data_IF_654751108062
#
_entry.id   IF_654751108062
#
_cell.length_a   1.000
_cell.length_b   1.000
_cell.length_c   1.000
_cell.angle_alpha   90.00
_cell.angle_beta   90.00
_cell.angle_gamma   90.00
#
_symmetry.space_group_name_H-M   'P 1'
#
loop_
_entity.id
_entity.type
_entity.pdbx_description
1 polymer ?
#
# COMPACT_ATOMS: atom_id res chain seq x y z
N UNK A 1 -15.76 10.70 -1.77
CA UNK A 1 -16.06 9.14 -1.93
C UNK A 1 -14.70 8.41 -0.96
N UNK A 2 -15.38 7.83 0.14
CA UNK A 2 -14.99 7.06 0.99
C UNK A 2 -15.09 6.02 1.07
N UNK A 3 -14.33 5.13 0.14
CA UNK A 3 -13.84 3.83 0.50
C UNK A 3 -14.17 2.82 1.59
N UNK A 4 -15.28 3.04 1.99
CA UNK A 4 -15.58 2.29 3.62
C UNK A 4 -15.29 0.58 3.15
N UNK A 5 -14.28 0.21 4.06
CA UNK A 5 -14.61 -0.92 4.61
C UNK A 5 -16.06 -1.35 5.41
N UNK A 6 -16.15 -2.68 4.67
CA UNK A 6 -17.55 -2.86 4.85
C UNK A 6 -18.10 -3.12 6.22
N UNK A 7 -16.87 -3.19 6.77
CA UNK A 7 -17.29 -2.92 8.69
C UNK A 7 -15.95 -1.90 9.06
N UNK A 8 -16.58 -0.66 9.59
CA UNK A 8 -15.83 0.02 10.05
C UNK A 8 -15.37 -0.67 11.15
N UNK A 9 -13.25 -0.51 11.34
CA UNK A 9 -13.47 -1.31 12.34
C UNK A 9 -13.10 -0.25 14.09
N UNK A 10 -13.62 0.95 13.88
CA UNK A 10 -14.24 1.64 15.16
C UNK A 10 -15.28 2.53 14.93
N UNK A 11 -15.89 2.97 15.99
CA UNK A 11 -17.17 4.53 15.39
C UNK A 11 -16.84 5.19 15.35
N UNK A 12 -17.42 6.33 14.91
CA UNK A 12 -16.92 7.65 13.98
C UNK A 12 -16.33 8.29 15.37
N UNK A 13 -17.39 8.06 16.89
CA UNK A 13 -16.83 8.77 18.01
C UNK A 13 -15.45 8.39 18.68
N UNK A 14 -14.62 7.40 17.87
CA UNK A 14 -13.64 6.51 18.82
C UNK A 14 -12.33 6.77 17.66
N UNK A 15 -12.90 7.26 16.01
CA UNK A 15 -12.13 7.78 15.80
C UNK A 15 -11.61 9.36 15.90
N UNK A 16 -12.97 10.23 16.42
CA UNK A 16 -12.56 11.56 17.45
C UNK A 16 -11.60 11.55 18.45
N UNK A 17 -11.89 10.29 19.13
CA UNK A 17 -11.10 9.90 20.60
C UNK A 17 -9.74 9.95 20.02
N UNK A 18 -9.30 9.26 18.65
CA UNK A 18 -8.31 8.97 18.29
C UNK A 18 -7.43 10.34 18.12
N UNK A 19 -8.09 11.38 17.42
CA UNK A 19 -7.83 12.55 16.67
C UNK A 19 -7.72 13.54 17.71
N UNK A 20 -7.75 13.22 18.79
CA UNK A 20 -7.97 14.11 20.04
C UNK A 20 -7.14 13.70 20.69
N UNK A 21 -6.68 12.76 21.08
CA UNK A 21 -5.49 11.93 21.50
C UNK A 21 -4.37 11.93 20.60
N UNK A 22 -4.38 11.82 19.44
CA UNK A 22 -2.89 12.77 19.02
C UNK A 22 -2.49 13.76 18.79
N UNK A 23 -3.70 14.76 18.98
CA UNK A 23 -3.67 16.16 18.82
C UNK A 23 -2.65 16.26 20.83
N UNK A 24 -3.28 15.88 21.09
CA UNK A 24 -2.94 15.98 22.62
C UNK A 24 -1.62 14.95 23.00
N UNK A 25 -1.57 14.29 22.32
CA UNK A 25 0.39 13.64 22.40
C UNK A 25 1.25 14.15 21.91
N UNK A 26 1.15 15.11 20.98
CA UNK A 26 2.25 16.02 20.13
C UNK A 26 3.07 16.85 21.06
N UNK A 27 4.49 16.46 20.82
CA UNK A 27 4.97 16.49 19.56
C UNK A 27 5.36 14.23 19.50
N UNK A 28 4.85 13.93 20.53
CA UNK A 28 4.90 12.51 20.58
C UNK A 28 4.50 11.79 19.58
N UNK A 29 4.28 10.49 18.79
CA UNK A 29 3.51 9.93 18.39
C UNK A 29 2.30 9.01 19.77
N UNK A 30 1.40 8.96 19.31
CA UNK A 30 0.69 7.67 19.84
C UNK A 30 0.27 6.69 19.87
N UNK A 31 0.32 5.73 19.98
CA UNK A 31 -0.55 4.51 19.95
C UNK A 31 -1.54 3.95 20.84
N UNK A 32 -2.19 2.95 20.06
CA UNK A 32 -2.81 1.85 20.69
C UNK A 32 -3.33 0.57 19.96
N UNK A 33 -4.39 0.16 20.34
CA UNK A 33 -4.75 -1.66 19.30
C UNK A 33 -6.71 -0.97 19.42
N UNK A 34 -7.12 -1.55 18.52
CA UNK A 34 -8.64 -1.40 18.32
C UNK A 34 -8.66 -2.98 18.68
N UNK A 35 -9.50 -3.69 19.83
CA UNK A 35 -9.99 -5.02 20.87
C UNK A 35 -11.42 -4.50 20.43
N UNK A 36 -11.70 -5.76 19.88
CA UNK A 36 -13.58 -5.76 20.11
C UNK A 36 -14.19 -4.58 19.48
N UNK A 37 -13.51 -4.20 18.31
CA UNK A 37 -14.49 -2.49 17.78
C UNK A 37 -13.75 -1.65 18.57
N UNK A 38 -13.21 -1.36 20.09
CA UNK A 38 -12.77 0.01 20.66
C UNK A 38 -11.40 0.14 20.61
N UNK A 39 -10.98 1.41 20.55
CA UNK A 39 -9.78 2.12 20.40
C UNK A 39 -9.38 1.36 21.47
N UNK A 40 -7.85 1.27 22.52
CA UNK A 40 -7.40 0.81 23.51
C UNK A 40 -5.84 1.85 23.78
N UNK A 41 -5.80 3.25 23.76
CA UNK A 41 -4.65 4.01 23.76
C UNK A 41 -3.96 2.96 24.60
N UNK A 42 -2.08 3.08 23.97
CA UNK A 42 -1.09 2.23 24.55
C UNK A 42 -0.16 3.31 25.07
N UNK A 43 0.55 2.99 25.89
CA UNK A 43 1.53 3.85 26.25
C UNK A 43 2.93 3.56 25.23
N UNK A 44 3.54 4.93 24.43
CA UNK A 44 4.52 4.83 23.43
C UNK A 44 5.74 4.63 24.36
N UNK A 45 6.41 3.37 23.80
CA UNK A 45 7.58 2.70 24.93
C UNK A 45 9.04 2.94 24.08
N UNK A 46 8.59 3.56 22.87
CA UNK A 46 10.08 4.26 21.74
C UNK A 46 11.08 4.85 22.51
N UNK A 47 12.24 4.60 22.36
CA UNK A 47 13.16 6.03 22.65
C UNK A 47 13.15 7.29 21.97
N UNK A 48 12.54 6.98 20.48
CA UNK A 48 12.62 8.47 19.64
C UNK A 48 10.88 8.08 19.78
N UNK A 49 10.02 8.84 20.52
CA UNK A 49 8.75 8.42 20.36
C UNK A 49 8.20 10.16 19.46
N UNK A 50 8.71 10.78 18.64
CA UNK A 50 8.64 11.62 17.92
C UNK A 50 8.83 11.20 16.70
N UNK A 51 8.98 10.25 16.44
CA UNK A 51 9.38 9.59 14.97
C UNK A 51 8.89 8.07 14.79
N UNK A 52 8.80 7.33 16.04
CA UNK A 52 8.27 5.87 15.92
C UNK A 52 7.42 6.10 17.49
N UNK A 53 7.09 4.24 17.48
CA UNK A 53 5.77 3.97 18.33
C UNK A 53 6.35 2.35 18.31
N UNK A 54 6.33 1.81 19.81
CA UNK A 54 6.65 0.51 20.31
C UNK A 54 5.13 0.64 21.45
N UNK A 55 4.39 -0.69 21.32
CA UNK A 55 3.91 -1.33 22.21
C UNK A 55 4.44 -2.44 22.83
N UNK A 56 4.50 -2.66 24.27
CA UNK A 56 5.22 -3.94 24.88
C UNK A 56 4.15 -5.14 24.84
N UNK A 57 4.47 -5.92 24.55
CA UNK A 57 3.66 -7.49 25.04
C UNK A 57 2.76 -7.35 26.05
N UNK A 58 3.30 -7.31 27.12
CA UNK A 58 2.94 -6.94 28.54
C UNK A 58 1.22 -5.86 28.18
N UNK A 59 1.93 -5.17 27.54
CA UNK A 59 0.55 -3.72 27.52
C UNK A 59 -0.87 -4.57 26.41
N UNK A 60 -0.81 -5.49 25.60
CA UNK A 60 -1.63 -5.98 24.98
C UNK A 60 -1.84 -7.87 24.94
N UNK A 61 -1.50 -8.04 26.23
CA UNK A 61 -1.41 -9.60 26.70
C UNK A 61 -3.27 -10.02 26.88
N UNK A 62 -3.56 -8.83 27.53
CA UNK A 62 -4.91 -9.73 27.63
C UNK A 62 -5.89 -8.89 26.46
N UNK A 63 -5.35 -9.22 25.46
CA UNK A 63 -6.55 -8.62 24.59
C UNK A 63 -6.17 -8.91 23.10
N UNK A 64 -7.55 -8.82 22.36
CA UNK A 64 -7.04 -9.47 20.99
C UNK A 64 -7.13 -8.53 20.37
N UNK A 65 -6.24 -8.18 19.42
CA UNK A 65 -5.58 -7.04 18.63
C UNK A 65 -6.27 -7.43 17.18
N UNK A 66 -7.38 -6.60 17.19
CA UNK A 66 -8.11 -6.14 15.43
C UNK A 66 -7.41 -5.49 14.54
N UNK A 67 -7.05 -4.66 15.06
CA UNK A 67 -5.69 -3.75 14.20
C UNK A 67 -5.18 -2.26 15.57
N UNK A 68 -3.85 -2.03 14.65
CA UNK A 68 -3.05 -1.40 15.39
C UNK A 68 -2.92 0.24 14.97
N UNK A 69 -3.35 1.09 16.18
CA UNK A 69 -3.34 2.80 15.20
C UNK A 69 -2.04 3.43 15.93
N UNK A 70 -1.56 4.24 15.30
CA UNK A 70 -0.64 5.49 15.63
C UNK A 70 -1.13 6.76 14.90
N UNK A 71 0.30 7.61 15.44
CA UNK A 71 0.12 8.97 14.86
C UNK A 71 1.77 9.15 14.19
N UNK A 72 1.64 9.93 12.85
CA UNK A 72 2.74 10.43 12.76
C UNK A 72 2.23 12.20 12.83
N UNK A 73 3.83 12.75 13.47
CA UNK A 73 3.77 14.00 13.84
C UNK A 73 5.30 14.76 12.59
N UNK A 74 5.55 14.31 12.38
CA UNK A 74 6.48 14.58 11.51
C UNK A 74 6.64 14.44 9.88
N UNK A 75 5.94 13.01 10.25
CA UNK A 75 6.23 12.41 8.42
C UNK A 75 4.97 12.32 8.13
N UNK A 76 4.91 12.54 6.82
CA UNK A 76 3.72 12.48 5.89
C UNK A 76 2.21 11.30 6.44
N UNK A 77 1.05 11.89 5.65
CA UNK A 77 0.09 10.92 5.96
C UNK A 77 0.04 9.82 4.93
N UNK A 78 1.74 8.68 4.49
CA UNK A 78 1.48 7.63 4.26
C UNK A 78 2.83 6.21 5.31
N UNK A 79 2.10 5.41 4.65
CA UNK A 79 3.05 4.41 5.40
C UNK A 79 4.66 4.46 5.67
N UNK A 80 5.12 4.16 6.69
CA UNK A 80 6.89 4.24 6.35
C UNK A 80 7.03 2.71 5.80
N UNK A 81 8.04 2.28 5.82
CA UNK A 81 8.59 0.90 5.84
C UNK A 81 8.37 0.37 6.53
N UNK A 82 8.83 0.78 8.11
CA UNK A 82 8.42 -0.38 9.19
C UNK A 82 6.63 -0.32 9.58
N UNK A 83 5.89 1.13 9.30
CA UNK A 83 4.70 0.67 9.34
C UNK A 83 4.21 -0.27 8.34
N UNK A 84 4.64 -0.29 7.03
CA UNK A 84 4.32 -2.16 6.19
C UNK A 84 4.81 -3.05 6.85
N UNK A 85 5.66 -3.31 7.50
CA UNK A 85 6.28 -4.40 8.45
C UNK A 85 5.69 -4.97 9.09
N UNK A 86 5.05 -3.64 9.98
CA UNK A 86 4.43 -4.09 11.28
C UNK A 86 2.91 -4.48 11.22
N UNK A 87 2.35 -3.74 10.26
CA UNK A 87 1.20 -4.40 9.22
C UNK A 87 1.17 -5.43 9.08
N UNK A 88 2.32 -6.31 8.22
CA UNK A 88 2.79 -7.91 8.13
C UNK A 88 2.55 -8.60 8.88
N UNK A 89 3.67 -8.10 9.80
CA UNK A 89 4.27 -8.81 11.18
C UNK A 89 2.91 -9.41 11.56
N UNK A 90 1.97 -8.44 11.99
CA UNK A 90 1.01 -8.32 13.17
C UNK A 90 -0.47 -9.27 12.41
N UNK A 91 -0.52 -9.05 10.95
CA UNK A 91 -1.38 -9.05 9.82
C UNK A 91 -2.79 -8.83 10.58
N UNK A 92 -3.11 -7.78 10.45
CA UNK A 92 -4.00 -7.36 10.90
C UNK A 92 -4.04 -4.94 10.69
N UNK A 93 -5.32 -4.69 10.28
CA UNK A 93 -5.10 -3.59 9.70
C UNK A 93 -4.38 -2.82 10.35
N UNK A 94 -3.74 -1.68 9.87
CA UNK A 94 -2.85 -0.29 10.58
C UNK A 94 -4.06 1.08 10.27
N UNK A 95 -3.91 1.52 11.23
CA UNK A 95 -4.71 3.06 11.12
C UNK A 95 -3.31 3.79 11.29
N UNK A 96 -3.30 5.52 10.82
CA UNK A 96 -1.90 6.14 11.10
C UNK A 96 -3.16 7.12 10.64
N UNK A 97 -2.75 8.55 12.09
CA UNK A 97 -3.62 9.87 11.79
C UNK A 97 -2.19 10.94 11.58
N UNK A 98 -2.24 11.94 11.21
CA UNK A 98 -1.44 12.77 11.08
C UNK A 98 -1.86 14.10 12.32
N UNK A 99 -0.62 14.51 12.38
CA UNK A 99 -1.03 15.65 13.51
C UNK A 99 -0.03 16.85 13.40
N UNK A 100 0.02 18.17 13.62
CA UNK A 100 1.11 19.14 14.01
C UNK A 100 0.60 19.38 15.36
N UNK A 101 -0.48 19.26 16.34
CA UNK A 101 -0.54 19.32 17.36
C UNK A 101 -2.33 20.54 17.37
N UNK A 102 -2.49 20.81 16.39
CA UNK A 102 -3.16 21.74 15.81
C UNK A 102 -4.42 21.51 15.17
N UNK A 103 -3.97 20.56 14.21
CA UNK A 103 -4.65 20.15 12.87
C UNK A 103 -4.71 18.33 12.84
N UNK A 104 -5.66 17.46 12.93
CA UNK A 104 -5.26 16.51 12.53
C UNK A 104 -6.18 15.54 11.42
N UNK A 105 -5.38 14.63 10.43
CA UNK A 105 -6.29 13.93 9.68
C UNK A 105 -7.52 13.02 9.69
N UNK A 106 -7.95 12.52 8.91
CA UNK A 106 -8.39 11.73 9.30
C UNK A 106 -7.94 9.70 9.25
N UNK A 107 -8.17 9.22 9.94
CA UNK A 107 -7.72 7.61 9.73
C UNK A 107 -7.42 7.28 8.87
N UNK A 108 -6.25 7.22 7.78
CA UNK A 108 -5.77 6.28 6.80
C UNK A 108 -5.74 4.66 7.55
N UNK A 109 -6.43 3.86 6.90
CA UNK A 109 -6.02 2.38 7.57
C UNK A 109 -6.05 1.72 6.13
N UNK A 110 -4.80 0.90 6.37
CA UNK A 110 -4.18 0.21 5.69
C UNK A 110 -4.55 -1.22 5.91
N UNK A 111 -4.22 -2.32 5.02
CA UNK A 111 -4.09 -3.87 5.47
C UNK A 111 -5.47 -4.33 5.37
N UNK A 112 -6.19 -3.64 5.11
CA UNK A 112 -8.46 -4.25 4.94
C UNK A 112 -8.11 -4.59 3.43
N UNK A 113 -9.42 -4.51 3.15
CA UNK A 113 -10.02 -5.23 2.14
C UNK A 113 -10.57 -4.01 1.23
N UNK A 114 -9.68 -3.36 0.48
CA UNK A 114 -10.95 -1.95 -0.66
C UNK A 114 -11.33 -2.22 -1.92
N UNK A 115 -12.53 -2.37 -2.18
CA UNK A 115 -12.98 -1.77 -3.23
C UNK A 115 -12.44 -0.60 -4.56
N UNK A 116 -11.21 -0.69 -4.61
CA UNK A 116 -10.96 0.89 -5.10
C UNK A 116 -10.71 0.85 -6.44
N UNK A 117 -11.44 1.70 -7.37
CA UNK A 117 -11.07 1.78 -9.24
C UNK A 117 -9.61 1.74 -9.52
N UNK A 118 -9.35 0.93 -10.30
CA UNK A 118 -8.44 0.86 -11.08
C UNK A 118 -7.24 1.83 -11.97
N UNK A 119 -9.02 2.83 -12.52
CA UNK A 119 -8.55 3.84 -13.47
C UNK A 119 -8.99 5.07 -12.62
N UNK A 120 -8.52 5.90 -12.83
CA UNK A 120 -8.73 7.53 -12.14
C UNK A 120 -8.04 7.59 -10.24
N UNK A 121 -7.60 6.51 -10.04
CA UNK A 121 -7.12 6.54 -8.53
C UNK A 121 -5.85 7.82 -8.50
N UNK A 122 -6.07 8.74 -7.07
CA UNK A 122 -4.41 9.11 -6.95
C UNK A 122 -3.48 8.65 -6.03
N UNK A 123 -2.16 9.44 -6.43
CA UNK A 123 -0.60 8.33 -5.97
C UNK A 123 -0.71 8.57 -4.26
N UNK A 124 -0.90 7.82 -3.52
CA UNK A 124 0.16 7.72 -2.40
C UNK A 124 1.07 6.72 -2.24
N UNK A 125 2.49 7.23 -1.78
CA UNK A 125 3.21 5.65 -1.78
C UNK A 125 2.82 4.68 -0.62
N UNK A 126 3.09 3.22 -0.70
CA UNK A 126 2.55 2.50 -0.30
C UNK A 126 0.97 1.63 -0.61
N UNK A 127 0.70 0.70 0.48
CA UNK A 127 -0.61 -0.15 -0.45
C UNK A 127 -1.70 0.55 -0.39
N UNK A 128 -2.67 0.23 -1.04
CA UNK A 128 -3.84 0.26 -1.14
C UNK A 128 -4.72 0.86 0.05
N UNK A 129 -5.53 1.51 0.54
CA UNK A 129 -5.60 2.14 2.09
C UNK A 129 -7.40 3.08 1.60
N UNK A 130 -7.94 2.74 3.07
CA UNK A 130 -8.93 3.58 2.92
C UNK A 130 -9.16 5.16 2.13
N UNK A 131 -7.93 6.15 1.79
CA UNK A 131 -8.23 6.96 0.89
C UNK A 131 -8.51 6.64 -0.36
N UNK A 132 -8.58 5.48 -0.97
CA UNK A 132 -9.10 5.07 -2.20
C UNK A 132 -7.34 5.36 -2.98
N UNK A 133 -6.38 5.46 -2.38
CA UNK A 133 -4.93 5.67 -2.78
C UNK A 133 -4.08 4.44 -3.07
N UNK A 134 -3.01 4.57 -3.74
CA UNK A 134 -1.82 3.57 -3.50
C UNK A 134 -0.49 4.01 -4.53
N UNK A 135 0.54 3.08 -4.58
CA UNK A 135 1.30 3.21 -5.62
C UNK A 135 1.29 2.27 -6.57
N UNK A 136 2.66 2.48 -7.95
CA UNK A 136 1.87 1.63 -8.89
C UNK A 136 1.93 -0.13 -8.59
N UNK A 137 2.74 -0.53 -7.30
CA UNK A 137 2.45 -1.42 -6.83
C UNK A 137 1.49 -2.17 -6.32
N UNK A 138 0.66 -1.19 -5.54
CA UNK A 138 -0.82 -1.34 -4.85
C UNK A 138 -1.79 -1.62 -5.93
N UNK A 139 -1.45 -0.95 -7.12
CA UNK A 139 -2.14 -0.64 -8.30
C UNK A 139 -2.52 -2.06 -9.17
N UNK A 140 -1.36 -2.53 -9.31
CA UNK A 140 -1.12 -4.27 -9.99
C UNK A 140 -1.43 -5.15 -9.10
N UNK A 141 -1.09 -4.97 -8.05
CA UNK A 141 -1.73 -6.13 -6.60
C UNK A 141 -3.32 -5.84 -7.24
N UNK A 142 -4.21 -4.94 -6.98
CA UNK A 142 -5.52 -4.84 -6.88
C UNK A 142 -5.76 -5.07 -8.38
N UNK A 143 -5.12 -5.25 -9.59
CA UNK A 143 -5.45 -5.38 -10.66
C UNK A 143 -5.20 -7.40 -10.85
N UNK A 144 -4.49 -8.03 -10.21
CA UNK A 144 -4.35 -8.92 -10.03
C UNK A 144 -5.28 -9.43 -9.36
N UNK A 145 -5.91 -9.07 -8.06
CA UNK A 145 -7.06 -9.49 -7.51
C UNK A 145 -8.23 -9.15 -8.39
N UNK A 146 -8.78 -8.06 -9.03
CA UNK A 146 -9.95 -7.56 -9.19
C UNK A 146 -10.27 -8.60 -10.32
N UNK A 147 -9.17 -8.25 -11.42
CA UNK A 147 -9.37 -9.00 -12.42
C UNK A 147 -9.08 -10.40 -12.83
N UNK A 148 -7.94 -10.89 -12.29
CA UNK A 148 -7.21 -12.38 -12.04
C UNK A 148 -7.95 -13.28 -10.95
N UNK A 149 -8.06 -12.33 -9.95
CA UNK A 149 -8.51 -13.10 -8.96
C UNK A 149 -7.19 -13.77 -8.10
N UNK A 150 -5.86 -13.08 -8.27
CA UNK A 150 -4.78 -13.87 -7.67
C UNK A 150 -3.97 -12.70 -6.66
N UNK A 151 -4.07 -13.51 -5.81
CA UNK A 151 -3.43 -12.18 -4.42
C UNK A 151 -1.95 -12.19 -4.77
N UNK A 152 -1.26 -11.34 -5.05
CA UNK A 152 -0.24 -10.93 -4.74
C UNK A 152 0.40 -10.18 -2.96
N UNK A 153 1.38 -10.76 -2.86
CA UNK A 153 2.04 -10.88 -1.92
C UNK A 153 2.28 -8.94 -1.35
N UNK A 154 2.46 -8.37 -0.20
CA UNK A 154 3.08 -7.50 0.03
C UNK A 154 4.02 -7.17 0.50
N UNK A 155 4.60 -6.13 -0.22
CA UNK A 155 6.34 -6.02 0.35
C UNK A 155 6.46 -4.63 0.77
N UNK A 156 7.16 -4.24 1.91
CA UNK A 156 7.70 -3.11 2.28
C UNK A 156 8.61 -2.51 1.98
N UNK A 157 8.38 -1.05 1.73
CA UNK A 157 9.33 -0.13 1.05
C UNK A 157 9.75 1.26 1.30
N UNK A 158 10.64 1.89 1.16
CA UNK A 158 10.50 3.04 1.85
C UNK A 158 10.28 3.80 0.69
N UNK A 159 9.82 4.95 0.50
CA UNK A 159 9.30 6.16 -0.88
C UNK A 159 10.94 5.96 -1.28
N UNK A 160 11.30 5.89 -2.25
CA UNK A 160 12.17 6.35 -3.20
C UNK A 160 13.44 5.33 -2.90
N UNK A 161 13.08 4.06 -2.49
CA UNK A 161 13.48 2.69 -2.36
C UNK A 161 14.81 2.60 -3.55
N UNK A 162 14.82 3.15 -4.82
CA UNK A 162 15.71 3.00 -5.48
C UNK A 162 16.70 3.45 -5.78
N UNK A 163 16.61 4.54 -4.87
CA UNK A 163 17.80 6.08 -4.69
C UNK A 163 18.84 5.10 -3.78
N UNK A 164 18.37 4.40 -2.96
CA UNK A 164 19.30 3.36 -1.87
C UNK A 164 20.00 2.61 -2.01
N UNK A 165 20.34 2.06 -3.43
CA UNK A 165 20.63 0.95 -3.81
C UNK A 165 19.60 -0.49 -4.40
N UNK A 166 18.33 -0.31 -3.92
CA UNK A 166 17.52 -1.87 -3.35
C UNK A 166 16.86 -1.82 -5.09
N UNK A 167 16.27 -3.03 -5.19
CA UNK A 167 15.95 -3.45 -6.49
C UNK A 167 15.35 -4.40 -6.14
N UNK A 168 13.35 -3.55 -5.91
CA UNK A 168 13.15 -4.58 -4.46
C UNK A 168 12.20 -5.26 -6.26
N UNK A 169 11.77 -4.69 -7.79
CA UNK A 169 11.20 -5.48 -8.08
C UNK A 169 11.87 -7.05 -8.71
N UNK A 170 13.09 -6.61 -8.79
CA UNK A 170 13.80 -7.92 -9.48
C UNK A 170 14.25 -9.01 -8.34
N UNK A 171 14.19 -8.18 -7.16
CA UNK A 171 14.94 -9.10 -5.76
C UNK A 171 13.68 -9.53 -5.31
N UNK A 172 12.44 -9.30 -5.87
CA UNK A 172 11.26 -10.02 -5.59
C UNK A 172 10.79 -10.75 -6.08
N UNK A 173 11.01 -10.48 -7.38
CA UNK A 173 9.86 -11.41 -8.68
C UNK A 173 9.75 -12.67 -8.20
N UNK A 174 10.82 -13.39 -8.42
CA UNK A 174 10.25 -15.12 -8.17
C UNK A 174 9.54 -15.40 -6.56
N UNK A 175 9.70 -14.71 -5.89
CA UNK A 175 9.39 -14.82 -4.20
C UNK A 175 7.83 -14.12 -4.84
N UNK A 176 7.09 -13.36 -5.11
CA UNK A 176 6.13 -12.52 -5.92
C UNK A 176 5.75 -14.10 -6.68
N UNK A 177 5.83 -15.11 -7.41
CA UNK A 177 5.36 -15.93 -8.16
C UNK A 177 5.41 -15.89 -9.39
N UNK A 178 6.35 -14.30 -9.72
CA UNK A 178 6.73 -14.23 -10.98
C UNK A 178 7.92 -14.77 -11.90
N UNK A 179 7.82 -14.94 -12.91
CA UNK A 179 8.89 -15.24 -14.01
C UNK A 179 9.07 -14.32 -15.14
N UNK A 180 10.53 -14.33 -15.58
CA UNK A 180 10.51 -13.44 -16.87
C UNK A 180 10.04 -14.09 -18.22
N UNK A 181 9.96 -12.60 -18.86
CA UNK A 181 8.89 -13.16 -19.97
C UNK A 181 9.76 -12.47 -21.25
N UNK A 182 9.71 -13.23 -22.46
CA UNK A 182 10.69 -12.06 -24.04
C UNK A 182 9.30 -11.16 -24.43
N UNK A 183 10.03 -10.60 -24.84
CA UNK A 183 8.48 -9.60 -25.71
C UNK A 183 7.88 -10.07 -26.26
N UNK A 184 8.60 -10.69 -27.54
CA UNK A 184 7.51 -11.20 -28.17
C UNK A 184 6.62 -12.64 -27.52
N UNK A 185 6.93 -13.38 -26.57
CA UNK A 185 5.34 -14.10 -25.81
C UNK A 185 4.61 -12.86 -24.62
N UNK A 186 4.93 -11.58 -24.63
CA UNK A 186 3.70 -10.92 -23.85
C UNK A 186 2.73 -11.14 -23.81
N UNK A 187 1.45 -11.16 -22.97
CA UNK A 187 0.34 -11.62 -23.09
C UNK A 187 -0.35 -10.53 -21.88
N UNK A 188 -1.90 -10.50 -22.07
CA UNK A 188 -3.09 -9.94 -21.06
C UNK A 188 -2.82 -10.44 -19.80
N UNK A 189 -2.13 -9.26 -18.95
CA UNK A 189 -1.97 -9.65 -17.78
C UNK A 189 -0.29 -9.41 -17.06
N UNK A 190 0.55 -9.90 -18.44
CA UNK A 190 2.16 -9.52 -17.80
C UNK A 190 1.97 -8.21 -17.36
N UNK A 191 3.29 -7.99 -16.40
CA UNK A 191 3.79 -7.19 -15.80
C UNK A 191 4.78 -7.08 -16.80
N UNK A 192 4.94 -5.08 -17.41
CA UNK A 192 6.16 -4.44 -17.53
C UNK A 192 6.39 -3.49 -16.18
N UNK A 193 8.01 -3.75 -16.04
CA UNK A 193 9.02 -2.98 -15.24
C UNK A 193 9.36 -1.86 -15.98
N UNK A 194 9.81 -0.50 -15.22
CA UNK A 194 10.08 0.39 -16.55
C UNK A 194 11.14 1.23 -15.28
N UNK A 195 12.44 1.52 -15.89
CA UNK A 195 13.53 2.56 -15.25
C UNK A 195 12.81 4.15 -16.09
N UNK A 196 12.60 5.02 -14.53
CA UNK A 196 12.12 6.44 -15.01
C UNK A 196 13.03 7.22 -14.02
N UNK A 197 13.90 8.06 -14.94
CA UNK A 197 15.47 8.70 -14.22
C UNK A 197 15.72 7.93 -13.18
N UNK A 198 16.16 6.65 -13.19
CA UNK A 198 16.95 5.71 -12.56
C UNK A 198 17.62 4.86 -13.16
N UNK A 199 18.35 4.01 -12.64
CA UNK A 199 19.85 2.95 -13.29
C UNK A 199 18.77 1.60 -12.61
N UNK A 200 17.90 1.91 -11.81
CA UNK A 200 17.21 0.18 -11.75
C UNK A 200 15.46 0.21 -12.09
N UNK A 201 14.88 -0.37 -12.12
CA UNK A 201 13.33 -0.69 -12.44
C UNK A 201 12.43 0.01 -11.26
N UNK A 202 12.06 0.91 -11.24
CA UNK A 202 11.13 1.53 -10.06
C UNK A 202 9.76 2.05 -10.12
N UNK A 203 9.42 1.63 -11.66
CA UNK A 203 7.96 1.44 -11.74
C UNK A 203 7.78 0.14 -12.43
N UNK A 204 6.50 -0.17 -12.51
CA UNK A 204 5.90 -0.87 -13.24
C UNK A 204 4.28 -0.91 -13.50
N UNK A 205 3.72 -1.87 -14.49
CA UNK A 205 1.92 -1.37 -14.29
C UNK A 205 1.91 -3.01 -15.47
N UNK A 206 0.41 -3.08 -15.65
CA UNK A 206 -0.37 -4.35 -15.99
C UNK A 206 -0.39 -3.98 -17.84
N UNK A 207 0.38 -5.06 -18.64
CA UNK A 207 -0.23 -5.34 -19.97
C UNK A 207 -1.49 -5.78 -20.24
N UNK A 208 -2.34 -4.34 -20.86
CA UNK A 208 -3.77 -5.37 -20.90
C UNK A 208 -4.27 -5.60 -22.26
N UNK A 209 -3.21 -6.02 -23.33
CA UNK A 209 -3.09 -6.82 -24.71
C UNK A 209 -3.61 -5.34 -25.86
N UNK A 210 -3.01 -5.41 -26.76
CA UNK A 210 -3.28 -4.79 -28.11
C UNK A 210 -2.67 -3.18 -28.23
N UNK A 211 -1.46 -3.26 -27.21
CA UNK A 211 -0.09 -2.56 -26.92
C UNK A 211 -0.61 -1.52 -25.85
N UNK A 212 -1.49 -1.33 -25.21
CA UNK A 212 -2.01 -0.55 -23.95
C UNK A 212 -1.76 -1.76 -22.75
N UNK A 213 -1.12 -0.59 -21.72
CA UNK A 213 -0.66 -0.63 -19.98
C UNK A 213 -1.85 0.27 -19.37
N UNK A 214 -1.72 -0.62 -18.08
CA UNK A 214 -2.25 -0.04 -16.96
C UNK A 214 -1.20 0.69 -15.46
N UNK A 215 -1.18 1.69 -15.53
CA UNK A 215 0.17 1.72 -14.89
C UNK A 215 -0.28 3.45 -13.84
N UNK A 216 0.15 3.53 -12.62
CA UNK A 216 0.01 4.43 -12.16
C UNK A 216 1.41 5.21 -11.72
N UNK A 217 1.51 6.65 -11.84
CA UNK A 217 2.61 7.15 -11.84
C UNK A 217 2.38 8.28 -10.36
N UNK A 218 3.65 8.57 -10.20
CA UNK A 218 3.33 9.59 -8.90
C UNK A 218 3.02 11.21 -9.83
N UNK A 219 2.21 11.90 -8.81
CA UNK A 219 1.11 13.03 -9.02
C UNK A 219 0.60 12.56 -10.28
N UNK A 220 0.59 11.85 -10.71
CA UNK A 220 -0.60 11.65 -11.79
C UNK A 220 -1.89 10.77 -11.42
N UNK A 221 -3.12 10.30 -11.93
CA UNK A 221 -3.87 9.70 -11.86
C UNK A 221 -3.81 8.12 -12.20
N UNK A 222 -3.89 7.10 -12.02
CA UNK A 222 -3.84 5.93 -12.48
C UNK A 222 -4.59 5.91 -13.79
N UNK A 223 -3.96 5.35 -14.85
CA UNK A 223 -4.47 5.28 -15.96
C UNK A 223 -4.26 4.14 -16.77
N UNK A 224 -5.31 3.95 -18.14
CA UNK A 224 -4.85 3.36 -19.55
C UNK A 224 -4.17 3.94 -20.36
N UNK A 225 -2.92 3.61 -21.03
CA UNK A 225 -2.33 4.26 -21.96
C UNK A 225 -1.56 3.86 -23.03
N UNK A 226 -1.21 3.48 -24.57
CA UNK A 226 -0.79 2.73 -25.35
C UNK A 226 0.83 3.17 -24.60
N UNK A 227 1.20 1.79 -24.74
CA UNK A 227 2.85 1.29 -24.15
C UNK A 227 3.83 2.15 -25.53
N UNK A 228 3.79 2.27 -26.64
CA UNK A 228 4.93 2.85 -27.33
C UNK A 228 5.56 3.53 -27.28
N UNK A 229 5.08 4.93 -26.11
CA UNK A 229 6.11 5.97 -25.74
C UNK A 229 6.39 5.41 -24.67
N UNK A 230 6.03 4.10 -24.09
CA UNK A 230 7.22 3.74 -23.26
C UNK A 230 8.38 2.89 -23.22
N UNK A 231 8.25 2.30 -24.97
CA UNK A 231 9.16 1.28 -24.81
C UNK A 231 10.25 1.34 -24.40
N UNK A 232 10.95 2.80 -24.79
CA UNK A 232 12.39 3.19 -24.21
C UNK A 232 12.71 3.20 -22.52
N UNK A 233 11.51 3.32 -21.69
CA UNK A 233 11.81 3.12 -20.56
C UNK A 233 11.65 1.46 -20.13
N UNK A 234 10.86 0.58 -20.60
CA UNK A 234 10.19 -0.54 -20.22
C UNK A 234 11.73 -1.37 -20.47
N UNK A 235 12.19 -2.22 -19.61
CA UNK A 235 13.25 -2.82 -19.22
C UNK A 235 13.47 -4.77 -19.06
N UNK A 236 12.08 -4.60 -18.66
CA UNK A 236 11.56 -6.14 -18.53
C UNK A 236 10.24 -6.84 -18.15
N UNK A 237 9.61 -7.71 -18.84
CA UNK A 237 8.44 -8.35 -18.65
C UNK A 237 8.14 -9.56 -17.99
N UNK A 238 7.32 -9.73 -17.11
CA UNK A 238 6.96 -10.50 -16.30
C UNK A 238 5.60 -11.38 -16.07
N UNK A 239 5.70 -12.62 -16.55
CA UNK A 239 4.43 -13.29 -16.16
C UNK A 239 4.13 -13.77 -14.47
N UNK A 240 3.04 -13.65 -13.75
CA UNK A 240 2.69 -14.60 -12.84
C UNK A 240 2.32 -15.94 -13.25
N UNK A 241 2.91 -16.85 -12.63
CA UNK A 241 2.65 -18.21 -12.73
C UNK A 241 1.09 -18.78 -12.87
N UNK A 242 0.38 -17.65 -12.37
CA UNK A 242 -1.14 -18.41 -12.08
C UNK A 242 -1.76 -17.77 -13.23
N UNK A 243 -1.00 -16.70 -14.20
CA UNK A 243 -1.26 -15.47 -15.21
C UNK A 243 -1.42 -16.81 -16.61
N UNK A 244 -2.49 -18.30 -16.31
CA UNK A 244 -2.31 -18.85 -17.29
C UNK A 244 -3.38 -18.73 -19.18
N UNK A 245 -2.23 -18.44 -20.15
CA UNK A 245 -3.16 -18.04 -21.71
C UNK A 245 -4.70 -18.24 -21.71
N UNK A 246 -4.89 -19.12 -20.84
CA UNK A 246 -7.20 -19.82 -21.15
C UNK A 246 -7.94 -18.85 -20.05
N UNK A 247 -6.95 -18.35 -19.33
CA UNK A 247 -8.05 -17.46 -18.08
C UNK A 247 -8.40 -16.14 -18.66
N UNK A 248 -9.63 -15.88 -18.64
CA UNK A 248 -9.95 -14.94 -19.19
C UNK A 248 -10.23 -13.62 -18.18
N UNK A 249 -9.69 -12.62 -18.00
CA UNK A 249 -9.30 -11.56 -17.72
C UNK A 249 -10.89 -10.65 -17.53
N UNK A 250 -11.59 -10.75 -16.47
CA UNK A 250 -12.66 -9.75 -16.09
C UNK A 250 -12.38 -8.52 -17.11
N UNK A 251 -13.37 -7.70 -18.04
CA UNK A 251 -12.87 -6.54 -18.32
C UNK A 251 -12.90 -5.41 -17.79
N UNK A 252 -12.29 -5.08 -16.77
CA UNK A 252 -12.51 -3.89 -16.39
C UNK A 252 -12.92 -2.46 -17.03
N UNK A 253 -13.94 -2.14 -16.69
CA UNK A 253 -14.75 -0.84 -17.27
C UNK A 253 -14.25 0.09 -16.55
#
# INVERSE_FOLDING_TARGET
>A
MNYQLEHSLVSEQQVKDIQELAKAGYPNEICGIVSKGKFIPMQNMASDKENSFYITPEQYSDHIVDAIVHSHTHAPLEPSEADMECQQTWNVPIGIVKTDGKVVSDVLWLGGEYDIPLIGREFRHGPSGSDGKGDCYALIKDFYKQALNIELKEFSRNNHWWERGNNLYLDNAENAGFFRVEEKDIQEGDIFLAQIRSKKPNHGGVYLGKGVGLHHLDRRLSRREPLNNWNKYIVAWYRHEENIPTRKIKIIR
#
